data_IF_869559052750
#
_entry.id   IF_869559052750
#
_cell.length_a   1.000
_cell.length_b   1.000
_cell.length_c   1.000
_cell.angle_alpha   90.00
_cell.angle_beta   90.00
_cell.angle_gamma   90.00
#
_symmetry.space_group_name_H-M   'P 1'
#
loop_
_entity.id
_entity.type
_entity.pdbx_description
1 polymer ?
#
# COMPACT_ATOMS: atom_id res chain seq x y z
N UNK A 1 20.74 -17.63 -17.29
CA UNK A 1 19.99 -18.65 -17.09
C UNK A 1 18.52 -18.41 -16.80
N UNK A 2 17.27 -19.28 -17.16
CA UNK A 2 16.09 -19.18 -17.03
C UNK A 2 15.96 -18.62 -15.90
N UNK A 3 16.14 -19.14 -14.78
CA UNK A 3 15.65 -19.39 -13.84
C UNK A 3 15.95 -17.87 -12.93
N UNK A 4 17.39 -17.45 -13.29
CA UNK A 4 17.23 -16.30 -12.44
C UNK A 4 16.83 -15.03 -13.67
N UNK A 5 17.01 -15.22 -14.85
CA UNK A 5 15.79 -14.03 -15.21
C UNK A 5 14.46 -14.45 -15.36
N UNK A 6 14.01 -15.56 -14.56
CA UNK A 6 12.51 -15.34 -14.23
C UNK A 6 12.13 -14.87 -12.65
N UNK A 7 13.46 -15.08 -11.87
CA UNK A 7 13.04 -14.46 -10.37
C UNK A 7 13.63 -12.99 -10.59
N UNK A 8 14.72 -12.31 -11.73
CA UNK A 8 14.53 -10.98 -11.36
C UNK A 8 13.49 -10.30 -12.17
N UNK A 9 12.54 -10.76 -12.97
CA UNK A 9 11.62 -10.32 -13.24
C UNK A 9 10.26 -10.22 -12.65
N UNK A 10 10.46 -11.57 -11.79
CA UNK A 10 9.33 -11.27 -10.70
C UNK A 10 9.46 -10.32 -9.58
N UNK A 11 10.98 -10.27 -9.04
CA UNK A 11 11.71 -9.49 -8.42
C UNK A 11 11.09 -8.03 -8.60
N UNK A 12 11.01 -7.43 -10.03
CA UNK A 12 10.90 -6.28 -10.79
C UNK A 12 9.49 -6.14 -10.54
N UNK A 13 8.79 -7.38 -10.70
CA UNK A 13 7.23 -6.76 -10.64
C UNK A 13 6.66 -6.56 -9.20
N UNK A 14 7.09 -7.26 -8.42
CA UNK A 14 6.63 -7.06 -7.15
C UNK A 14 7.32 -5.24 -6.93
N UNK A 15 8.63 -5.01 -7.13
CA UNK A 15 8.92 -4.00 -6.71
C UNK A 15 7.97 -2.66 -7.11
N UNK A 16 7.51 -2.78 -8.13
CA UNK A 16 6.46 -2.27 -8.89
C UNK A 16 5.61 -2.19 -8.21
N UNK A 17 4.43 -3.04 -8.16
CA UNK A 17 3.68 -3.77 -7.11
C UNK A 17 3.67 -2.60 -5.80
N UNK A 18 4.86 -2.74 -5.26
CA UNK A 18 4.92 -1.95 -4.10
C UNK A 18 4.80 -0.86 -4.42
N UNK A 19 5.69 -0.25 -5.11
CA UNK A 19 5.40 1.49 -5.71
C UNK A 19 3.79 1.70 -5.63
N UNK A 20 3.72 1.32 -6.67
CA UNK A 20 1.76 1.29 -6.62
C UNK A 20 1.11 1.34 -5.62
N UNK A 21 1.27 0.72 -4.84
CA UNK A 21 0.78 0.56 -3.41
C UNK A 21 1.05 1.42 -2.52
N UNK A 22 1.74 2.09 -2.11
CA UNK A 22 2.34 3.05 -1.67
C UNK A 22 1.56 4.21 -2.23
N UNK A 23 1.56 4.60 -3.18
CA UNK A 23 1.01 5.62 -4.29
C UNK A 23 -0.61 5.74 -3.81
N UNK A 24 -0.70 4.37 -3.84
CA UNK A 24 -2.35 4.34 -3.26
C UNK A 24 -2.74 4.87 -2.33
N UNK A 25 -1.81 4.11 -0.82
CA UNK A 25 -1.30 4.95 0.33
C UNK A 25 -1.80 6.07 0.32
N UNK A 26 -0.53 6.78 -0.52
CA UNK A 26 -1.03 8.15 -0.44
C UNK A 26 -1.91 8.63 -0.84
N UNK A 27 -2.31 8.39 -2.08
CA UNK A 27 -3.66 9.05 -2.71
C UNK A 27 -4.67 9.00 -1.67
N UNK A 28 -4.89 7.23 -0.95
CA UNK A 28 -5.89 7.42 0.08
C UNK A 28 -6.10 8.20 1.03
N UNK A 29 -4.83 8.36 1.75
CA UNK A 29 -4.18 9.43 2.72
C UNK A 29 -5.03 11.02 2.66
N UNK A 30 -4.34 11.39 1.59
CA UNK A 30 -4.67 12.75 0.50
C UNK A 30 -6.61 12.93 0.32
N UNK A 31 -7.24 11.90 -0.08
CA UNK A 31 -9.03 11.85 0.04
C UNK A 31 -9.56 12.03 1.41
N UNK A 32 -8.87 10.98 2.22
CA UNK A 32 -9.59 11.00 3.94
C UNK A 32 -8.99 12.75 4.03
N UNK A 33 -8.43 12.96 3.92
CA UNK A 33 -7.56 14.77 4.58
C UNK A 33 -8.56 15.57 3.67
N UNK A 34 -8.37 15.35 3.04
CA UNK A 34 -9.70 16.74 2.07
C UNK A 34 -11.05 16.04 2.39
N UNK A 35 -11.47 15.07 2.63
CA UNK A 35 -13.18 14.68 3.01
C UNK A 35 -13.06 15.20 4.45
N UNK A 36 -12.45 15.65 4.87
CA UNK A 36 -12.51 15.99 6.46
C UNK A 36 -11.95 17.06 7.57
N UNK A 37 -10.77 17.39 6.37
CA UNK A 37 -9.45 18.47 6.31
C UNK A 37 -9.96 20.22 6.01
N UNK A 38 -10.99 19.87 5.02
CA UNK A 38 -11.23 20.83 4.23
C UNK A 38 -12.15 21.62 4.89
N UNK A 39 -13.25 21.33 5.96
CA UNK A 39 -14.34 21.86 6.31
C UNK A 39 -13.35 22.72 7.48
N UNK A 40 -13.18 23.94 7.28
CA UNK A 40 -12.78 24.89 8.61
C UNK A 40 -13.97 24.54 10.05
N UNK A 41 -15.20 24.65 10.02
CA UNK A 41 -15.97 24.68 10.86
C UNK A 41 -15.73 23.03 11.45
N UNK A 42 -15.48 22.28 11.06
CA UNK A 42 -15.12 20.90 11.56
C UNK A 42 -16.03 20.18 12.36
N UNK A 43 -17.21 20.75 12.88
CA UNK A 43 -18.15 20.36 14.01
C UNK A 43 -18.91 19.40 12.93
N UNK A 44 -19.35 20.08 11.96
CA UNK A 44 -20.17 19.19 11.38
C UNK A 44 -19.47 17.72 10.38
N UNK A 45 -18.54 17.77 10.85
CA UNK A 45 -17.86 16.55 9.96
C UNK A 45 -17.84 15.72 10.90
N UNK A 46 -17.96 15.75 12.55
CA UNK A 46 -17.76 14.82 13.04
C UNK A 46 -18.72 13.15 12.56
N UNK A 47 -19.71 13.95 11.92
CA UNK A 47 -20.74 12.75 11.63
C UNK A 47 -20.43 12.18 10.56
N UNK A 48 -19.60 13.06 9.58
CA UNK A 48 -19.18 12.47 8.24
C UNK A 48 -18.18 11.63 8.47
N UNK A 49 -16.96 11.71 9.31
CA UNK A 49 -16.14 10.89 10.06
C UNK A 49 -16.56 9.68 10.54
N UNK A 50 -17.62 9.51 11.12
CA UNK A 50 -18.05 8.09 10.90
C UNK A 50 -17.89 7.04 10.63
N UNK A 51 -18.76 7.64 8.91
CA UNK A 51 -18.33 6.63 7.87
C UNK A 51 -17.38 6.64 7.13
N UNK A 52 -16.37 8.18 6.31
CA UNK A 52 -15.76 8.15 5.70
C UNK A 52 -14.02 7.62 6.30
N UNK A 53 -13.96 8.02 7.95
CA UNK A 53 -12.69 7.61 8.03
C UNK A 53 -12.81 6.24 8.54
N UNK A 54 -13.59 5.41 9.05
CA UNK A 54 -13.28 3.91 9.09
C UNK A 54 -13.03 3.11 8.16
N UNK A 55 -13.98 3.68 6.55
CA UNK A 55 -13.41 3.12 5.42
C UNK A 55 -12.30 3.60 4.55
N UNK A 56 -11.41 4.06 5.12
CA UNK A 56 -10.37 4.73 4.23
C UNK A 56 -9.23 3.82 5.53
N UNK A 57 -9.87 4.28 6.71
CA UNK A 57 -8.65 3.45 7.34
C UNK A 57 -8.71 1.81 7.08
N UNK A 58 -9.83 1.36 6.99
CA UNK A 58 -9.74 -0.24 6.39
C UNK A 58 -8.63 0.00 4.81
N UNK A 59 -8.75 1.04 4.10
CA UNK A 59 -8.12 0.26 2.92
C UNK A 59 -6.95 0.79 3.27
N UNK A 60 -6.43 1.79 3.86
CA UNK A 60 -5.15 1.81 4.25
C UNK A 60 -4.18 0.46 4.82
N UNK A 61 -5.28 0.32 6.00
CA UNK A 61 -4.58 -1.43 6.60
C UNK A 61 -4.92 -2.10 6.16
N UNK A 62 -5.07 -2.75 4.54
CA UNK A 62 -5.77 -3.40 3.69
C UNK A 62 -3.98 -3.19 2.68
N UNK A 63 -3.98 -2.28 2.38
CA UNK A 63 -3.00 -1.85 1.25
C UNK A 63 -1.43 -2.03 2.17
N UNK A 64 -1.59 -1.48 3.64
CA UNK A 64 -0.27 -2.48 4.21
C UNK A 64 0.32 -3.74 4.07
N UNK A 65 -1.03 -4.08 4.48
CA UNK A 65 -1.15 -5.69 4.41
C UNK A 65 -0.41 -6.51 3.43
N UNK A 66 -0.54 -5.93 1.76
CA UNK A 66 -0.61 -6.05 0.47
C UNK A 66 0.91 -5.40 0.07
N UNK A 67 1.29 -4.78 0.62
CA UNK A 67 2.50 -4.24 0.88
C UNK A 67 3.20 -5.07 1.55
N UNK A 68 3.14 -5.56 2.72
CA UNK A 68 4.31 -6.71 3.64
C UNK A 68 4.04 -7.67 3.28
N UNK A 69 3.06 -8.28 2.64
CA UNK A 69 3.48 -9.60 1.75
C UNK A 69 4.11 -9.23 0.36
N UNK A 70 4.06 -8.32 -0.20
CA UNK A 70 4.71 -8.66 -1.43
C UNK A 70 6.15 -7.92 -1.17
N UNK A 71 6.11 -7.41 -0.05
CA UNK A 71 8.06 -7.19 0.26
C UNK A 71 8.64 -8.34 1.27
N UNK A 72 7.60 -9.11 1.75
CA UNK A 72 8.31 -10.70 2.33
C UNK A 72 8.33 -11.45 1.03
N UNK A 73 7.80 -11.35 -0.20
CA UNK A 73 7.86 -12.47 -1.33
C UNK A 73 9.38 -11.83 -1.59
N UNK A 74 9.26 -10.82 -1.74
CA UNK A 74 10.64 -10.14 -2.23
C UNK A 74 11.99 -10.53 -1.83
N UNK A 75 12.01 -10.55 -0.42
CA UNK A 75 12.54 -10.87 0.46
C UNK A 75 13.10 -12.56 0.06
N UNK A 76 12.06 -13.49 -0.04
CA UNK A 76 11.75 -14.87 -0.19
C UNK A 76 12.90 -14.68 -1.34
N UNK A 77 12.47 -14.39 -2.38
CA UNK A 77 13.15 -14.17 -3.85
C UNK A 77 15.11 -14.12 -3.35
N UNK A 78 14.88 -13.04 -2.73
CA UNK A 78 16.80 -12.92 -2.40
C UNK A 78 17.06 -13.82 -1.92
N UNK A 79 16.79 -14.42 -0.68
CA UNK A 79 17.21 -15.09 0.04
C UNK A 79 17.25 -16.63 -0.94
N UNK A 80 16.08 -17.19 -1.79
CA UNK A 80 16.85 -18.31 -2.74
C UNK A 80 17.65 -17.86 -3.12
N UNK A 81 17.81 -16.61 -3.99
CA UNK A 81 19.29 -16.68 -4.90
C UNK A 81 20.48 -16.43 -4.07
N UNK A 82 20.65 -15.95 -2.79
CA UNK A 82 21.73 -15.79 -2.09
C UNK A 82 22.27 -17.40 -1.47
N UNK A 83 21.25 -18.74 -1.33
CA UNK A 83 21.93 -19.40 -0.86
C UNK A 83 22.52 -20.58 -1.90
N UNK A 84 22.31 -20.20 -2.83
CA UNK A 84 22.77 -20.87 -4.31
C UNK A 84 24.24 -20.43 -4.12
#
# INVERSE_FOLDING_TARGET
MPAVESRELIAADLRMLISQIETSMRRTATAMNREHGNDPEGSADVFVLDDVTPRYAMAIAALHACRAGLGHALECLSEAGSTV
#
